data_IF_351314445389
#
_entry.id   IF_351314445389
#
_cell.length_a   1.000
_cell.length_b   1.000
_cell.length_c   1.000
_cell.angle_alpha   90.00
_cell.angle_beta   90.00
_cell.angle_gamma   90.00
#
_symmetry.space_group_name_H-M   'P 1'
#
loop_
_entity.id
_entity.type
_entity.pdbx_description
1 polymer ?
#
# COMPACT_ATOMS: atom_id res chain seq x y z
N UNK A 1 10.73 21.74 -109.63
CA UNK A 1 11.23 21.68 -107.80
C UNK A 1 12.50 20.43 -108.13
N UNK A 2 13.13 20.08 -107.22
CA UNK A 2 14.51 19.21 -107.20
C UNK A 2 13.94 18.58 -105.92
N UNK A 3 14.05 17.44 -106.47
CA UNK A 3 13.67 15.82 -105.27
C UNK A 3 14.40 15.82 -104.55
N UNK A 4 15.83 16.10 -104.78
CA UNK A 4 16.91 15.95 -103.50
C UNK A 4 16.70 17.04 -102.71
N UNK A 5 15.76 18.01 -102.75
CA UNK A 5 15.59 18.99 -101.91
C UNK A 5 14.33 18.65 -100.95
N UNK A 6 13.27 18.06 -101.67
CA UNK A 6 12.52 17.49 -100.94
C UNK A 6 12.50 16.10 -99.80
N UNK A 7 13.38 15.78 -99.98
CA UNK A 7 14.13 14.28 -99.34
C UNK A 7 15.00 14.44 -98.39
N UNK A 8 15.41 15.92 -98.40
CA UNK A 8 16.13 16.85 -97.31
C UNK A 8 15.11 17.00 -96.16
N UNK A 9 14.01 17.87 -97.02
CA UNK A 9 12.86 18.45 -95.40
C UNK A 9 12.40 17.43 -94.93
N UNK A 10 12.24 16.49 -96.07
CA UNK A 10 11.57 14.67 -95.01
C UNK A 10 12.25 14.47 -93.72
N UNK A 11 13.83 13.86 -94.16
CA UNK A 11 14.88 13.73 -93.28
C UNK A 11 14.50 14.71 -92.31
N UNK A 12 14.91 16.09 -91.97
CA UNK A 12 14.83 17.54 -91.37
C UNK A 12 13.48 16.57 -90.27
N UNK A 13 12.40 16.41 -90.75
CA UNK A 13 11.24 16.60 -89.99
C UNK A 13 11.28 15.48 -89.26
N UNK A 14 11.73 14.45 -89.70
CA UNK A 14 11.85 12.99 -89.37
C UNK A 14 12.64 13.04 -88.03
N UNK A 15 13.97 13.43 -88.05
CA UNK A 15 14.91 13.96 -86.60
C UNK A 15 14.16 15.21 -85.90
N UNK A 16 13.37 16.10 -86.72
CA UNK A 16 12.75 16.49 -85.28
C UNK A 16 11.43 16.17 -84.60
N UNK A 17 10.47 14.93 -85.39
CA UNK A 17 9.89 14.19 -84.56
C UNK A 17 10.82 13.05 -83.90
N UNK A 18 11.71 12.80 -84.25
CA UNK A 18 12.17 11.76 -83.40
C UNK A 18 13.10 12.43 -81.49
N UNK A 19 13.51 13.79 -82.07
CA UNK A 19 14.09 14.51 -80.63
C UNK A 19 13.00 15.10 -80.06
N UNK A 20 11.73 15.53 -80.23
CA UNK A 20 10.63 15.40 -79.38
C UNK A 20 9.89 14.65 -79.23
N UNK A 21 9.90 13.17 -79.61
CA UNK A 21 9.62 12.14 -78.91
C UNK A 21 10.69 11.68 -77.87
N UNK A 22 11.92 11.95 -77.94
CA UNK A 22 13.12 11.85 -76.97
C UNK A 22 12.48 12.21 -75.67
N UNK A 23 12.89 13.62 -76.08
CA UNK A 23 12.57 14.89 -75.33
C UNK A 23 11.21 14.72 -74.38
N UNK A 24 10.03 14.32 -74.58
CA UNK A 24 8.65 13.91 -74.33
C UNK A 24 9.15 12.61 -73.32
N UNK A 25 9.86 11.73 -73.90
CA UNK A 25 10.34 10.50 -72.95
C UNK A 25 11.27 10.91 -71.79
N UNK A 26 12.10 11.97 -71.84
CA UNK A 26 12.82 12.26 -70.68
C UNK A 26 11.89 12.90 -69.95
N UNK A 27 11.37 13.61 -70.65
CA UNK A 27 10.80 14.36 -69.26
C UNK A 27 9.66 13.54 -68.88
N UNK A 28 8.77 12.64 -69.38
CA UNK A 28 8.24 11.46 -68.32
C UNK A 28 9.04 11.44 -67.63
N UNK A 29 10.08 10.88 -67.82
CA UNK A 29 11.22 9.71 -66.93
C UNK A 29 11.61 10.43 -65.25
N UNK A 30 12.11 12.02 -65.75
CA UNK A 30 12.49 12.79 -64.93
C UNK A 30 11.38 12.74 -63.43
N UNK A 31 9.73 13.35 -64.60
CA UNK A 31 8.65 13.21 -63.21
C UNK A 31 8.32 12.58 -62.62
N UNK A 32 8.43 10.83 -63.75
CA UNK A 32 8.62 9.46 -62.44
C UNK A 32 9.46 9.60 -61.56
N UNK A 33 10.77 10.10 -61.89
CA UNK A 33 11.27 9.89 -61.05
C UNK A 33 11.29 10.58 -59.56
N UNK A 34 11.01 11.91 -59.93
CA UNK A 34 10.44 12.88 -58.93
C UNK A 34 9.18 12.44 -58.13
N UNK A 35 8.01 12.23 -58.83
CA UNK A 35 7.20 11.59 -58.22
C UNK A 35 7.49 10.60 -57.11
N UNK A 36 7.97 9.45 -57.86
CA UNK A 36 8.33 7.94 -57.08
C UNK A 36 9.03 8.59 -55.96
N UNK A 37 10.26 9.59 -55.66
CA UNK A 37 11.11 9.97 -54.54
C UNK A 37 9.82 10.58 -53.79
N UNK A 38 8.68 11.42 -54.15
CA UNK A 38 8.16 12.00 -52.94
C UNK A 38 7.13 11.48 -52.23
N UNK A 39 6.28 10.37 -52.99
CA UNK A 39 5.77 9.16 -52.71
C UNK A 39 6.21 8.36 -51.53
N UNK A 40 7.57 7.56 -51.96
CA UNK A 40 8.27 7.08 -50.91
C UNK A 40 8.86 7.76 -49.96
N UNK A 41 9.06 8.88 -49.98
CA UNK A 41 9.45 9.75 -48.39
C UNK A 41 7.75 10.15 -47.88
N UNK A 42 6.67 10.13 -48.50
CA UNK A 42 5.65 10.36 -48.12
C UNK A 42 5.01 9.13 -47.02
N UNK A 43 5.67 8.37 -47.89
CA UNK A 43 5.07 6.26 -47.11
C UNK A 43 5.72 6.39 -45.68
N UNK A 44 7.66 6.72 -46.13
CA UNK A 44 8.40 6.63 -44.67
C UNK A 44 7.81 7.54 -43.57
N UNK A 45 7.78 8.65 -44.25
CA UNK A 45 7.63 9.83 -42.37
C UNK A 45 6.56 9.25 -42.07
N UNK A 46 5.12 9.02 -43.06
CA UNK A 46 4.03 8.77 -42.06
C UNK A 46 4.15 7.45 -41.66
N UNK A 47 4.74 6.49 -41.84
CA UNK A 47 5.23 4.84 -40.95
C UNK A 47 5.77 5.58 -39.59
N UNK A 48 7.26 6.25 -40.17
CA UNK A 48 7.73 6.48 -39.06
C UNK A 48 7.31 7.26 -37.98
N UNK A 49 6.18 8.32 -38.08
CA UNK A 49 5.59 8.71 -37.23
C UNK A 49 4.75 8.44 -36.66
N UNK A 50 4.12 7.55 -37.04
CA UNK A 50 2.83 6.15 -36.49
C UNK A 50 3.99 5.50 -35.82
N UNK A 51 5.03 5.26 -36.15
CA UNK A 51 6.08 4.12 -34.67
C UNK A 51 6.47 5.22 -33.91
N UNK A 52 6.93 6.30 -34.01
CA UNK A 52 7.21 7.17 -33.31
C UNK A 52 5.99 7.65 -31.93
N UNK A 53 4.68 7.95 -32.31
CA UNK A 53 3.73 7.77 -31.27
C UNK A 53 3.10 6.43 -30.74
N UNK A 54 3.59 5.22 -31.27
CA UNK A 54 3.62 3.99 -30.70
C UNK A 54 4.76 3.93 -29.40
N UNK A 55 5.65 4.19 -30.01
CA UNK A 55 6.95 4.17 -29.30
C UNK A 55 6.74 5.30 -27.37
N UNK A 56 6.59 6.16 -27.70
CA UNK A 56 5.48 7.42 -27.18
C UNK A 56 5.01 6.98 -25.81
N UNK A 57 3.98 6.10 -26.50
CA UNK A 57 3.25 5.41 -25.78
C UNK A 57 3.35 4.39 -24.87
N UNK A 58 4.59 3.70 -24.98
CA UNK A 58 5.41 2.27 -24.10
C UNK A 58 5.54 2.58 -23.36
N UNK A 59 7.03 4.02 -23.78
CA UNK A 59 7.60 4.63 -23.20
C UNK A 59 7.11 5.16 -21.52
N UNK A 60 6.01 6.01 -21.92
CA UNK A 60 4.79 6.41 -20.79
C UNK A 60 4.01 5.47 -20.00
N UNK A 61 3.76 4.25 -20.66
CA UNK A 61 3.66 3.02 -19.81
C UNK A 61 4.29 2.57 -18.91
N UNK A 62 6.10 2.50 -19.68
CA UNK A 62 7.22 1.60 -19.13
C UNK A 62 7.37 2.72 -17.70
N UNK A 63 7.32 4.04 -17.88
CA UNK A 63 7.73 4.69 -16.85
C UNK A 63 6.77 4.47 -15.54
N UNK A 64 5.21 4.40 -15.81
CA UNK A 64 4.36 4.20 -14.63
C UNK A 64 4.42 3.36 -14.18
N UNK A 65 4.81 1.79 -15.01
CA UNK A 65 4.87 1.00 -14.28
C UNK A 65 6.11 0.55 -13.76
N UNK A 66 6.88 1.32 -13.65
CA UNK A 66 8.57 1.20 -12.62
C UNK A 66 7.92 2.72 -11.57
N UNK A 67 7.37 3.42 -11.79
CA UNK A 67 6.78 4.01 -10.62
C UNK A 67 6.31 2.93 -9.53
N UNK A 68 5.28 2.69 -10.16
CA UNK A 68 4.46 1.63 -9.19
C UNK A 68 5.22 0.57 -8.73
N UNK A 69 5.83 -0.09 -9.35
CA UNK A 69 6.96 -0.86 -8.84
C UNK A 69 7.39 -0.89 -7.46
N UNK A 70 8.39 0.63 -7.69
CA UNK A 70 8.88 1.22 -6.98
C UNK A 70 7.79 1.55 -5.52
N UNK A 71 6.97 1.84 -5.88
CA UNK A 71 6.18 2.85 -4.59
C UNK A 71 5.76 1.09 -4.02
N UNK A 72 5.67 0.15 -4.34
CA UNK A 72 4.76 -1.42 -4.34
C UNK A 72 6.30 -1.63 -2.94
N UNK A 73 7.38 -2.15 -3.71
CA UNK A 73 8.47 -2.00 -3.07
C UNK A 73 8.70 -1.25 -1.68
N UNK A 74 8.81 -0.30 -1.77
CA UNK A 74 8.76 0.71 -0.67
C UNK A 74 7.38 0.34 0.58
N UNK A 75 6.18 0.26 0.24
CA UNK A 75 5.32 0.38 0.75
C UNK A 75 5.40 -1.41 1.80
N UNK A 76 5.79 -2.25 0.93
CA UNK A 76 6.13 -3.71 0.95
C UNK A 76 7.35 -3.57 2.51
N UNK A 77 8.62 -2.64 1.91
CA UNK A 77 9.60 -2.62 2.85
C UNK A 77 8.96 -1.85 4.30
N UNK A 78 7.90 -0.79 4.24
CA UNK A 78 7.69 -0.53 5.39
C UNK A 78 6.82 -1.02 6.15
N UNK A 79 5.74 -1.83 5.57
CA UNK A 79 4.87 -3.26 6.29
C UNK A 79 5.84 -4.04 7.07
N UNK A 80 6.95 -4.69 6.23
CA UNK A 80 8.13 -5.37 7.19
C UNK A 80 8.02 -5.02 8.18
N UNK A 81 8.44 -3.03 8.06
CA UNK A 81 9.21 -2.44 9.46
C UNK A 81 8.35 -2.30 10.59
N UNK A 82 7.55 -2.39 10.17
CA UNK A 82 5.63 -2.22 10.97
C UNK A 82 5.39 -3.70 11.76
N UNK A 83 5.61 -4.42 10.99
CA UNK A 83 4.89 -5.83 11.59
C UNK A 83 6.58 -6.32 12.49
N UNK A 84 7.65 -6.31 12.00
CA UNK A 84 8.85 -6.56 13.21
C UNK A 84 8.88 -5.60 14.68
N UNK A 85 8.04 -4.06 14.53
CA UNK A 85 7.67 -3.20 15.51
C UNK A 85 6.81 -3.80 16.33
N UNK A 86 5.12 -4.14 15.28
CA UNK A 86 4.53 -5.02 16.65
C UNK A 86 5.11 -6.52 16.87
N UNK A 87 5.63 -7.38 16.66
CA UNK A 87 6.26 -8.48 17.04
C UNK A 87 6.85 -8.25 18.38
N UNK A 88 8.02 -7.31 18.02
CA UNK A 88 8.99 -6.55 19.33
C UNK A 88 7.84 -6.02 20.42
N UNK A 89 6.92 -5.44 20.43
CA UNK A 89 5.90 -5.08 21.23
C UNK A 89 4.75 -6.33 21.84
N UNK A 90 4.69 -7.33 20.95
CA UNK A 90 3.85 -8.25 21.41
C UNK A 90 4.71 -9.10 22.14
N UNK A 91 5.84 -9.49 21.60
CA UNK A 91 6.61 -9.78 22.50
C UNK A 91 6.99 -9.36 23.74
N UNK A 92 7.73 -7.77 24.43
CA UNK A 92 7.87 -7.61 25.34
C UNK A 92 6.13 -7.63 26.05
N UNK A 93 4.82 -7.14 25.64
CA UNK A 93 3.82 -7.78 26.09
C UNK A 93 4.15 -9.07 26.92
N UNK A 94 4.00 -9.64 25.84
CA UNK A 94 3.88 -11.50 26.70
C UNK A 94 4.81 -11.97 27.80
N UNK A 95 5.78 -11.21 27.51
CA UNK A 95 7.20 -11.42 28.74
C UNK A 95 6.87 -10.70 29.95
N UNK A 96 6.35 -9.45 29.99
CA UNK A 96 5.62 -8.94 31.04
C UNK A 96 4.58 -9.30 31.03
N UNK A 97 3.50 -10.13 30.38
CA UNK A 97 2.36 -11.18 31.54
C UNK A 97 2.98 -12.05 32.12
N UNK A 98 4.23 -13.27 31.59
CA UNK A 98 4.63 -14.10 32.19
C UNK A 98 5.10 -13.44 33.17
N UNK A 99 5.78 -12.59 33.38
CA UNK A 99 6.23 -11.70 34.63
C UNK A 99 5.22 -11.83 35.83
N UNK A 100 4.23 -11.21 35.34
CA UNK A 100 2.38 -10.56 36.68
C UNK A 100 2.34 -12.30 36.80
N UNK A 101 2.57 -13.24 36.00
CA UNK A 101 2.26 -14.51 36.48
C UNK A 101 3.30 -14.76 38.25
N UNK A 102 4.47 -14.20 37.73
CA UNK A 102 5.06 -14.87 38.87
C UNK A 102 4.87 -14.21 40.21
N UNK A 103 3.99 -12.55 40.27
CA UNK A 103 3.77 -12.22 41.43
C UNK A 103 3.00 -12.59 42.09
N UNK A 104 2.42 -13.67 41.54
CA UNK A 104 0.89 -14.44 42.85
C UNK A 104 2.32 -15.30 43.19
N UNK A 105 3.34 -15.70 43.09
CA UNK A 105 3.96 -16.85 43.79
C UNK A 105 4.83 -15.83 45.37
N UNK A 106 4.58 -14.56 45.27
CA UNK A 106 5.13 -13.86 46.54
C UNK A 106 3.57 -12.93 47.16
N UNK A 107 3.13 -13.97 48.20
CA UNK A 107 1.48 -14.08 48.64
C UNK A 107 1.67 -12.71 49.74
N UNK A 108 2.60 -12.18 49.93
CA UNK A 108 2.69 -10.88 50.99
C UNK A 108 2.75 -9.58 50.05
N UNK A 109 3.19 -9.60 49.06
CA UNK A 109 3.02 -8.31 47.70
C UNK A 109 1.97 -8.67 47.05
N UNK A 110 1.67 -10.05 46.84
CA UNK A 110 0.27 -10.39 46.09
C UNK A 110 -1.20 -9.81 46.96
N UNK A 111 -1.02 -9.99 48.35
CA UNK A 111 -2.15 -9.56 49.23
C UNK A 111 -1.93 -7.79 49.21
N UNK A 112 -1.45 -6.97 49.23
CA UNK A 112 -1.07 -5.94 49.35
C UNK A 112 -1.71 -5.27 47.86
N UNK A 113 -1.42 -5.85 47.12
CA UNK A 113 -1.34 -5.63 45.25
C UNK A 113 -3.16 -5.73 45.22
N UNK A 114 -3.73 -6.82 45.59
CA UNK A 114 -5.48 -7.02 45.62
C UNK A 114 -5.97 -6.29 46.57
N UNK A 115 -5.17 -5.75 47.82
CA UNK A 115 -5.82 -4.75 48.40
C UNK A 115 -6.30 -3.36 47.30
N UNK A 116 -4.77 -2.68 47.31
CA UNK A 116 -5.11 -1.68 46.25
C UNK A 116 -5.97 -1.88 44.77
N UNK A 117 -5.91 -2.77 44.35
CA UNK A 117 -7.24 -3.19 43.64
C UNK A 117 -8.74 -2.56 44.10
N UNK A 118 -8.74 -3.55 45.42
CA UNK A 118 -9.86 -3.08 45.25
C UNK A 118 -10.52 -2.00 45.57
N UNK A 119 -9.86 -1.50 46.43
CA UNK A 119 -9.80 0.18 46.81
C UNK A 119 -9.68 0.81 45.23
N UNK A 120 -9.08 0.68 44.63
CA UNK A 120 -9.21 1.34 43.52
C UNK A 120 -10.17 1.17 42.89
N UNK A 121 -11.06 0.56 42.92
CA UNK A 121 -12.09 -0.65 42.25
C UNK A 121 -13.59 0.19 42.95
N UNK A 122 -13.56 0.41 43.75
CA UNK A 122 -14.60 0.58 45.00
C UNK A 122 -14.80 2.14 44.60
N UNK A 123 -13.75 3.17 44.43
CA UNK A 123 -13.10 4.37 44.85
C UNK A 123 -13.88 5.07 42.97
N UNK A 124 -13.78 4.10 42.35
CA UNK A 124 -14.54 4.15 40.94
C UNK A 124 -15.50 3.95 40.85
N UNK A 125 -16.10 2.97 41.46
CA UNK A 125 -18.14 3.28 41.58
C UNK A 125 -18.89 3.69 42.64
N UNK A 126 -18.17 3.77 43.17
CA UNK A 126 -18.76 4.85 44.15
C UNK A 126 -20.50 4.62 44.09
N UNK A 127 -20.59 3.18 44.48
CA UNK A 127 -21.93 2.69 45.11
C UNK A 127 -21.84 1.64 46.21
N UNK A 128 -23.29 2.02 47.20
CA UNK A 128 -22.94 1.17 48.37
C UNK A 128 -22.98 -0.10 48.63
N UNK A 129 -23.40 -0.58 48.00
CA UNK A 129 -23.49 -1.86 47.62
C UNK A 129 -22.67 -2.83 45.79
N UNK A 130 -21.70 -3.69 46.34
CA UNK A 130 -20.63 -4.13 45.30
C UNK A 130 -20.87 -5.21 45.29
N UNK A 131 -21.11 -5.89 43.98
CA UNK A 131 -20.66 -7.63 43.77
C UNK A 131 -19.34 -7.74 43.51
N UNK A 132 -18.28 -8.60 44.38
CA UNK A 132 -16.90 -8.66 43.72
C UNK A 132 -16.83 -10.06 43.12
N UNK A 133 -16.09 -10.33 42.21
CA UNK A 133 -15.67 -11.80 41.47
C UNK A 133 -14.33 -11.80 41.35
N UNK A 134 -14.35 -12.90 42.37
CA UNK A 134 -12.40 -13.28 41.97
C UNK A 134 -11.98 -14.84 41.68
N UNK A 135 -10.95 -14.91 40.94
CA UNK A 135 -10.73 -16.33 41.08
C UNK A 135 -10.67 -17.52 42.26
N UNK A 136 -11.21 -18.55 42.01
CA UNK A 136 -11.60 -19.85 43.42
C UNK A 136 -10.23 -19.78 44.25
N UNK A 137 -9.07 -19.68 43.57
CA UNK A 137 -7.80 -19.72 44.37
C UNK A 137 -7.49 -18.68 45.86
N UNK A 138 -7.88 -17.30 45.09
CA UNK A 138 -7.86 -16.21 45.90
C UNK A 138 -8.53 -15.70 46.75
N UNK A 139 -10.18 -16.48 46.62
CA UNK A 139 -11.00 -16.64 47.79
C UNK A 139 -10.87 -16.41 49.02
N UNK A 140 -9.52 -17.30 49.68
CA UNK A 140 -9.37 -17.33 51.43
C UNK A 140 -8.33 -15.75 51.12
N UNK A 141 -7.46 -15.21 50.69
CA UNK A 141 -6.88 -13.84 50.54
C UNK A 141 -7.78 -12.71 50.22
N UNK A 142 -8.78 -12.92 49.23
CA UNK A 142 -9.46 -11.63 48.76
C UNK A 142 -10.62 -11.85 50.84
N UNK A 143 -11.21 -12.55 51.23
CA UNK A 143 -11.87 -12.75 52.69
C UNK A 143 -11.08 -11.71 53.22
N UNK A 144 -9.51 -12.26 53.91
CA UNK A 144 -8.79 -12.12 54.63
C UNK A 144 -8.51 -10.09 54.68
N UNK A 145 -8.88 -9.32 53.42
CA UNK A 145 -8.69 -8.39 52.61
C UNK A 145 -9.55 -7.55 52.95
N UNK A 146 -10.71 -7.74 52.53
CA UNK A 146 -11.81 -7.41 52.25
C UNK A 146 -12.13 -6.19 53.63
N UNK A 147 -12.10 -6.13 54.86
CA UNK A 147 -12.45 -5.60 55.88
C UNK A 147 -11.22 -4.38 55.73
N UNK A 148 -9.94 -4.91 55.74
CA UNK A 148 -8.76 -3.68 55.45
C UNK A 148 -9.06 -2.88 54.23
N UNK A 149 -9.74 -2.84 53.09
CA UNK A 149 -10.13 -2.39 51.96
C UNK A 149 -11.33 -1.73 52.09
N UNK A 150 -12.05 -2.26 52.85
CA UNK A 150 -13.54 -0.95 53.30
C UNK A 150 -12.96 -0.10 54.01
N UNK A 151 -12.14 -0.16 55.04
CA UNK A 151 -11.75 0.90 55.96
C UNK A 151 -11.18 1.91 55.30
N UNK A 152 -10.06 1.21 54.31
CA UNK A 152 -9.10 2.28 53.46
C UNK A 152 -10.47 3.12 52.69
N UNK A 153 -11.12 2.74 52.11
CA UNK A 153 -12.27 3.45 50.58
C UNK A 153 -13.18 4.31 51.83
N UNK A 154 -13.04 3.83 53.00
CA UNK A 154 -14.35 4.67 54.11
C UNK A 154 -13.38 6.39 54.48
N UNK A 155 -12.28 5.77 54.77
CA UNK A 155 -11.11 6.82 55.14
C UNK A 155 -10.66 7.54 54.32
N UNK A 156 -10.52 7.30 52.90
CA UNK A 156 -10.26 7.88 51.27
C UNK A 156 -11.68 8.60 50.58
N UNK A 157 -12.96 7.91 50.90
CA UNK A 157 -13.50 8.92 50.36
C UNK A 157 -14.61 9.36 51.29
N UNK A 158 -14.62 9.27 52.62
CA UNK A 158 -15.49 10.06 53.94
C UNK A 158 -17.00 9.69 53.91
N UNK A 159 -16.98 8.68 53.47
CA UNK A 159 -18.55 7.97 53.27
C UNK A 159 -18.44 6.04 54.25
N UNK A 160 -19.74 5.89 54.42
CA UNK A 160 -19.59 4.27 55.25
C UNK A 160 -18.90 3.52 54.34
N UNK A 161 -18.86 2.80 54.71
CA UNK A 161 -18.17 1.81 54.08
C UNK A 161 -19.40 0.44 53.72
N UNK A 162 -19.01 0.40 52.10
CA UNK A 162 -19.52 -0.40 51.44
C UNK A 162 -20.01 -1.57 51.51
N UNK A 163 -21.39 -2.05 50.82
CA UNK A 163 -21.67 -3.38 51.43
C UNK A 163 -20.55 -4.39 50.19
N UNK A 164 -20.28 -4.87 50.21
CA UNK A 164 -19.01 -5.48 49.60
C UNK A 164 -19.27 -7.01 49.83
N UNK A 165 -20.08 -7.99 48.93
CA UNK A 165 -20.33 -9.26 49.02
C UNK A 165 -19.43 -10.09 47.49
N UNK A 166 -18.78 -11.72 48.35
CA UNK A 166 -18.42 -11.95 47.01
C UNK A 166 -19.08 -12.59 46.50
N UNK A 167 -19.04 -13.07 45.23
CA UNK A 167 -19.85 -13.52 44.02
C UNK A 167 -19.46 -15.35 44.43
N UNK A 168 -20.32 -16.01 45.07
CA UNK A 168 -19.73 -17.23 44.90
C UNK A 168 -20.72 -18.51 44.24
N UNK A 169 -21.22 -18.08 43.49
CA UNK A 169 -21.37 -19.16 42.08
C UNK A 169 -20.68 -18.60 40.83
N UNK A 170 -20.11 -17.73 40.36
CA UNK A 170 -19.07 -17.29 38.96
C UNK A 170 -18.06 -16.94 39.49
N UNK A 171 -17.48 -17.81 39.11
CA UNK A 171 -15.81 -17.43 39.61
C UNK A 171 -14.81 -16.88 38.11
N UNK A 172 -14.51 -16.07 37.72
CA UNK A 172 -12.83 -16.01 36.63
C UNK A 172 -12.61 -17.24 36.61
N UNK A 173 -12.31 -17.08 35.02
CA UNK A 173 -11.46 -18.18 34.58
C UNK A 173 -10.61 -18.90 35.28
N UNK A 174 -9.85 -19.78 35.42
CA UNK A 174 -8.57 -20.15 35.87
C UNK A 174 -6.96 -19.83 35.43
N UNK A 175 -6.18 -19.83 36.05
CA UNK A 175 -5.03 -19.21 35.39
C UNK A 175 -4.49 -19.73 34.57
N UNK A 176 -3.74 -19.57 33.49
CA UNK A 176 -3.52 -19.73 32.24
C UNK A 176 -2.03 -20.52 32.22
#
# INVERSE_FOLDING_TARGET
>A
MNDGDVSRQIQQMVRFIRQEAEEKANEISVSAEEEFNIEKLQLVEAEKKKIRQDYEKKEKQADVRKKIDYSMQLNASRIKVLQAQDDIVNAMKDKAAKDLLNVSGNESAYKQLLKDLIVQCLLRLKEPSVLLRCRKEDLGLVESILDDAKEEYAGKAKVHAPEVAVDTEIFLPPPP
#
